data_IF_422312329000
#
_entry.id   IF_422312329000
#
_cell.length_a   1.000
_cell.length_b   1.000
_cell.length_c   1.000
_cell.angle_alpha   90.00
_cell.angle_beta   90.00
_cell.angle_gamma   90.00
#
_symmetry.space_group_name_H-M   'P 1'
#
loop_
_entity.id
_entity.type
_entity.pdbx_description
1 polymer ?
#
# COMPACT_ATOMS: atom_id res chain seq x y z
N UNK A 1 -14.43 -12.83 5.15
CA UNK A 1 -13.41 -11.23 4.75
C UNK A 1 -13.28 -10.29 5.31
N UNK A 2 -12.06 -10.24 5.83
CA UNK A 2 -11.44 -9.06 6.62
C UNK A 2 -11.38 -7.52 5.89
N UNK A 3 -10.80 -6.89 7.04
CA UNK A 3 -10.72 -5.71 6.42
C UNK A 3 -9.67 -4.97 6.87
N UNK A 4 -8.35 -4.86 6.55
CA UNK A 4 -7.18 -4.05 7.03
C UNK A 4 -7.16 -2.84 7.06
N UNK A 5 -6.95 -1.67 8.33
CA UNK A 5 -7.13 -0.47 8.10
C UNK A 5 -5.29 -0.09 8.91
N UNK A 6 -4.27 0.65 8.55
CA UNK A 6 -3.60 1.52 8.74
C UNK A 6 -3.03 3.05 8.17
N UNK A 7 -2.46 3.66 9.24
CA UNK A 7 -2.20 4.53 8.65
C UNK A 7 -1.17 5.42 7.84
N UNK A 8 -1.82 5.42 6.62
CA UNK A 8 -0.35 6.26 6.00
C UNK A 8 0.30 7.41 6.07
N UNK A 9 1.50 7.18 6.90
CA UNK A 9 2.43 8.25 7.40
C UNK A 9 3.31 9.19 6.36
N UNK A 10 3.60 8.50 5.00
CA UNK A 10 4.34 9.32 4.28
C UNK A 10 3.26 8.44 2.61
N UNK A 11 3.00 9.43 1.63
CA UNK A 11 2.36 8.78 0.96
C UNK A 11 2.96 9.64 -0.32
N UNK A 12 4.10 8.20 -0.92
CA UNK A 12 5.34 8.95 -1.93
C UNK A 12 4.38 7.89 -3.13
N UNK A 13 3.45 7.20 -3.03
CA UNK A 13 3.06 6.81 -3.88
C UNK A 13 3.63 5.04 -4.18
N UNK A 14 4.73 4.78 -3.24
CA UNK A 14 5.70 3.68 -3.08
C UNK A 14 4.80 2.33 -2.25
N UNK A 15 4.42 2.31 -1.25
CA UNK A 15 4.00 1.14 -0.72
C UNK A 15 2.75 1.71 0.42
N UNK A 16 1.00 1.77 -0.08
CA UNK A 16 0.48 1.08 -1.47
C UNK A 16 1.67 1.94 -2.46
N UNK A 17 1.13 1.45 -4.12
CA UNK A 17 2.10 1.66 -5.32
C UNK A 17 1.06 1.85 -6.11
N UNK A 18 0.29 2.84 -6.42
CA UNK A 18 -1.26 2.57 -7.42
C UNK A 18 -1.07 2.65 -8.72
N UNK A 19 0.02 2.73 -9.07
CA UNK A 19 0.56 2.61 -10.50
C UNK A 19 0.44 1.67 -11.18
N UNK A 20 0.27 2.14 -12.94
CA UNK A 20 0.16 0.44 -13.69
C UNK A 20 -0.99 0.09 -13.67
N UNK A 21 -1.97 0.28 -13.45
CA UNK A 21 -3.44 -0.32 -13.15
C UNK A 21 -3.28 -1.45 -12.47
N UNK A 22 -2.40 -1.44 -11.21
CA UNK A 22 -2.35 -2.64 -9.64
C UNK A 22 -2.15 -1.64 -8.71
N UNK A 23 -3.17 -2.05 -7.58
CA UNK A 23 -2.27 -0.92 -6.31
C UNK A 23 -1.89 -2.66 -5.59
N UNK A 24 -0.59 -2.12 -5.14
CA UNK A 24 0.49 -3.55 -4.94
C UNK A 24 0.82 -2.69 -2.93
N UNK A 25 1.12 -3.91 -2.53
CA UNK A 25 1.75 -3.94 -0.83
C UNK A 25 2.74 -4.62 -1.35
N UNK A 26 3.92 -4.56 -1.69
CA UNK A 26 5.22 -5.08 -1.69
C UNK A 26 5.65 -5.17 -0.63
N UNK A 27 6.32 -3.73 -0.76
CA UNK A 27 6.85 -3.27 0.66
C UNK A 27 6.32 -2.35 1.82
N UNK A 28 6.61 -2.24 3.22
CA UNK A 28 6.54 -1.99 4.61
C UNK A 28 5.03 -2.85 4.82
N UNK A 29 4.84 -2.63 6.00
CA UNK A 29 3.39 -3.34 6.73
C UNK A 29 3.53 -5.14 6.98
N UNK A 30 4.17 -5.74 6.46
CA UNK A 30 4.71 -7.16 6.26
C UNK A 30 3.63 -7.92 7.28
N UNK A 31 3.87 -7.56 8.63
CA UNK A 31 2.62 -8.36 8.99
C UNK A 31 1.17 -8.24 8.48
N UNK A 32 0.39 -7.20 7.71
CA UNK A 32 -0.59 -7.39 6.78
C UNK A 32 -0.50 -8.38 5.61
N UNK A 33 0.71 -8.01 5.21
CA UNK A 33 1.17 -9.12 3.90
C UNK A 33 1.22 -10.37 4.73
N UNK A 34 1.68 -10.68 5.57
CA UNK A 34 1.94 -12.13 6.28
C UNK A 34 0.60 -13.35 6.15
N UNK A 35 -0.75 -12.18 6.70
CA UNK A 35 -1.96 -12.64 7.01
C UNK A 35 -3.06 -12.31 6.75
N UNK A 36 -3.14 -11.34 5.57
CA UNK A 36 -4.09 -11.37 4.78
C UNK A 36 -4.29 -12.14 3.39
N UNK A 37 -5.27 -12.67 3.10
CA UNK A 37 -6.06 -13.52 2.11
C UNK A 37 -6.62 -12.83 1.03
N UNK A 38 -6.48 -13.47 0.12
CA UNK A 38 -7.28 -12.83 -1.30
C UNK A 38 -9.18 -12.73 -1.18
N UNK A 39 -9.56 -11.30 -1.33
CA UNK A 39 -11.06 -11.37 -0.86
C UNK A 39 -10.85 -10.13 0.34
N UNK A 40 -10.06 -10.65 0.86
CA UNK A 40 -9.89 -9.27 2.32
C UNK A 40 -9.60 -7.84 1.24
N UNK A 41 -9.72 -6.90 2.42
CA UNK A 41 -9.51 -5.52 2.13
C UNK A 41 -8.27 -4.75 2.61
N UNK A 42 -7.98 -3.96 2.32
CA UNK A 42 -7.07 -3.09 2.83
C UNK A 42 -7.23 -1.35 2.54
N UNK A 43 -7.08 -0.79 3.69
CA UNK A 43 -7.31 1.10 3.63
C UNK A 43 -6.30 1.63 4.17
N UNK A 44 -5.68 2.49 3.49
CA UNK A 44 -4.89 3.18 4.40
C UNK A 44 -5.62 4.62 4.54
N UNK A 45 -5.64 5.11 5.80
CA UNK A 45 -5.77 6.48 6.27
C UNK A 45 -4.63 7.49 6.59
N UNK A 46 -5.25 8.82 6.36
CA UNK A 46 -3.92 9.56 5.93
C UNK A 46 -4.01 9.78 7.39
N UNK A 47 -2.20 10.29 8.12
CA UNK A 47 -2.24 10.97 9.09
C UNK A 47 -2.73 11.98 9.68
N UNK A 48 -3.89 11.57 11.01
CA UNK A 48 -3.47 12.98 11.95
C UNK A 48 -2.54 14.41 11.79
N UNK A 49 -1.20 13.67 12.19
CA UNK A 49 -0.54 14.78 12.24
C UNK A 49 -0.48 15.72 10.93
N UNK A 50 -0.42 15.45 10.24
CA UNK A 50 -0.33 16.17 9.17
C UNK A 50 -1.55 16.89 8.72
N UNK A 51 -2.76 16.93 9.20
CA UNK A 51 -3.72 17.64 8.78
C UNK A 51 -4.33 16.51 8.22
N UNK A 52 -4.49 15.85 7.52
CA UNK A 52 -4.70 14.51 6.55
C UNK A 52 -5.51 13.45 7.19
N UNK A 53 -5.93 13.50 8.81
CA UNK A 53 -6.68 13.20 9.31
C UNK A 53 -7.51 13.02 8.82
N UNK A 54 -8.73 11.72 9.03
CA UNK A 54 -10.06 11.67 8.44
C UNK A 54 -10.19 11.65 6.90
N UNK A 55 -9.16 11.38 6.29
CA UNK A 55 -9.66 10.81 4.97
C UNK A 55 -8.95 9.75 4.74
N UNK A 56 -9.43 8.84 3.66
CA UNK A 56 -9.05 7.64 3.24
C UNK A 56 -7.98 7.69 1.93
N UNK A 57 -6.88 7.30 2.37
CA UNK A 57 -6.08 7.80 1.07
C UNK A 57 -5.93 6.52 -0.08
N UNK A 58 -6.78 5.74 0.54
CA UNK A 58 -6.81 4.39 -0.98
C UNK A 58 -7.36 3.07 0.05
N UNK A 59 -8.24 2.62 -0.89
CA UNK A 59 -8.79 1.44 -0.23
C UNK A 59 -8.37 0.58 -1.50
N UNK A 60 -8.07 -0.64 -1.07
CA UNK A 60 -7.96 -1.75 -2.10
C UNK A 60 -8.49 -3.29 -2.06
N UNK A 61 -9.64 -4.63 -2.98
CA UNK A 61 -9.75 -5.58 -2.80
C UNK A 61 -8.55 -6.54 -2.83
N UNK A 62 -7.81 -7.64 -2.26
CA UNK A 62 -6.80 -8.32 -2.40
C UNK A 62 -7.67 -9.29 -3.69
N UNK A 63 -7.10 -9.24 -4.93
CA UNK A 63 -7.37 -10.10 -5.80
C UNK A 63 -6.05 -11.15 -6.36
N UNK A 64 -4.92 -10.87 -5.42
CA UNK A 64 -3.61 -11.87 -5.63
C UNK A 64 -3.01 -11.37 -4.95
N UNK A 65 -2.25 -12.67 -4.32
CA UNK A 65 -1.06 -12.44 -3.74
C UNK A 65 -0.01 -13.46 -4.24
N UNK A 66 1.22 -13.05 -3.94
CA UNK A 66 2.70 -13.76 -4.65
C UNK A 66 3.78 -13.65 -4.05
N UNK A 67 5.00 -14.09 -4.38
CA UNK A 67 6.07 -13.98 -3.88
C UNK A 67 6.86 -12.63 -4.39
N UNK A 68 7.53 -12.52 -3.76
CA UNK A 68 9.03 -11.21 -4.12
C UNK A 68 9.40 -11.67 -5.03
N UNK A 69 9.51 -13.23 -5.83
CA UNK A 69 10.77 -13.59 -6.75
C UNK A 69 9.83 -13.69 -8.03
N UNK A 70 8.43 -13.65 -7.11
CA UNK A 70 7.41 -14.27 -8.89
C UNK A 70 6.82 -12.86 -9.09
N UNK A 71 6.65 -11.54 -8.07
CA UNK A 71 6.67 -10.26 -8.41
C UNK A 71 7.43 -9.93 -9.54
N UNK A 72 8.54 -10.22 -9.53
CA UNK A 72 9.93 -9.52 -10.06
C UNK A 72 9.83 -10.11 -11.40
N UNK A 73 9.58 -11.54 -11.68
CA UNK A 73 9.79 -12.74 -12.94
C UNK A 73 8.50 -11.70 -13.64
N UNK A 74 7.25 -11.30 -13.11
CA UNK A 74 6.49 -11.30 -13.82
C UNK A 74 5.90 -10.19 -14.80
N UNK A 75 5.96 -10.27 -15.85
CA UNK A 75 6.23 -9.17 -17.18
C UNK A 75 5.01 -8.06 -16.49
N UNK A 76 3.75 -8.30 -15.94
CA UNK A 76 3.05 -7.71 -15.42
C UNK A 76 3.34 -6.24 -14.59
N UNK A 77 4.23 -6.44 -14.00
CA UNK A 77 4.71 -5.53 -12.93
C UNK A 77 6.55 -5.04 -13.64
N UNK A 78 6.98 -4.69 -14.42
CA UNK A 78 8.31 -4.61 -14.81
C UNK A 78 7.84 -2.80 -14.80
N UNK A 79 6.88 -2.39 -15.08
CA UNK A 79 7.08 -1.24 -14.97
C UNK A 79 7.01 -0.37 -13.32
N UNK A 80 7.03 -1.61 -12.11
CA UNK A 80 6.39 -1.17 -10.80
C UNK A 80 8.13 -1.41 -10.30
N UNK A 81 8.74 -1.46 -11.31
CA UNK A 81 10.75 -1.76 -10.65
C UNK A 81 10.94 -0.30 -11.11
N UNK A 82 11.40 0.35 -9.67
CA UNK A 82 12.20 1.48 -9.76
C UNK A 82 12.99 2.29 -11.12
N UNK A 83 12.49 3.14 -11.70
CA UNK A 83 13.33 4.13 -12.91
C UNK A 83 13.60 5.50 -13.08
N UNK A 84 14.59 5.70 -12.67
CA UNK A 84 14.96 7.29 -11.69
C UNK A 84 14.93 8.10 -13.16
N UNK A 85 15.46 7.81 -14.40
CA UNK A 85 15.62 8.23 -15.38
C UNK A 85 14.46 8.74 -16.61
N UNK A 86 13.19 8.19 -15.60
CA UNK A 86 11.77 8.03 -16.45
C UNK A 86 10.78 9.39 -16.07
N UNK A 87 9.42 9.02 -14.67
CA UNK A 87 8.84 9.54 -14.15
C UNK A 87 8.90 9.77 -13.24
N UNK A 88 8.16 10.65 -11.76
CA UNK A 88 8.11 10.17 -11.13
C UNK A 88 7.45 9.22 -10.33
N UNK A 89 6.43 9.22 -10.67
CA UNK A 89 6.13 7.40 -11.09
C UNK A 89 6.34 6.04 -10.73
N UNK A 90 7.36 6.14 -11.60
CA UNK A 90 8.45 4.98 -11.80
C UNK A 90 9.71 5.02 -10.55
N UNK A 91 10.22 6.47 -10.64
CA UNK A 91 11.15 6.27 -9.23
C UNK A 91 10.41 5.56 -7.91
N UNK A 92 9.07 5.61 -7.78
CA UNK A 92 8.83 5.15 -6.89
C UNK A 92 7.80 3.55 -6.99
N UNK A 93 8.42 3.10 -7.90
CA UNK A 93 8.42 1.35 -8.12
C UNK A 93 8.63 0.45 -6.92
N UNK A 94 7.96 -0.29 -6.05
CA UNK A 94 8.02 -0.99 -5.17
C UNK A 94 8.60 -2.73 -5.47
N UNK A 95 8.81 -2.91 -6.96
CA UNK A 95 9.20 -4.03 -7.58
C UNK A 95 10.41 -4.32 -7.06
N UNK A 96 11.40 -4.33 -5.79
CA UNK A 96 12.60 -4.09 -5.40
C UNK A 96 13.47 -4.96 -5.04
N UNK A 97 12.73 -6.40 -4.47
CA UNK A 97 13.17 -7.15 -3.58
C UNK A 97 13.09 -8.49 -4.73
N UNK A 98 14.33 -9.55 -4.73
CA UNK A 98 14.23 -10.49 -5.50
C UNK A 98 15.12 -11.11 -4.79
N UNK A 99 15.86 -12.36 -4.87
CA UNK A 99 16.59 -12.96 -4.73
C UNK A 99 17.88 -13.77 -6.06
N UNK A 100 18.97 -13.54 -5.51
CA UNK A 100 19.32 -13.72 -6.80
C UNK A 100 20.00 -15.47 -6.96
N UNK A 101 19.64 -16.15 -7.99
CA UNK A 101 19.11 -17.25 -8.48
C UNK A 101 20.61 -18.16 -8.48
N UNK A 102 21.47 -17.66 -8.14
CA UNK A 102 22.60 -18.69 -7.58
C UNK A 102 22.88 -19.29 -6.64
N UNK A 103 22.92 -18.00 -5.61
CA UNK A 103 23.39 -17.87 -4.01
C UNK A 103 21.76 -17.87 -3.29
N UNK A 104 20.98 -17.74 -3.60
CA UNK A 104 19.53 -17.58 -2.91
C UNK A 104 19.65 -16.54 -1.95
N UNK A 105 20.64 -15.71 -2.28
CA UNK A 105 20.42 -14.27 -1.01
C UNK A 105 19.57 -13.12 -1.38
N UNK A 106 18.86 -12.59 -0.97
CA UNK A 106 18.35 -11.08 -1.10
C UNK A 106 19.07 -10.56 -2.12
N UNK A 107 18.37 -9.76 -2.94
CA UNK A 107 19.09 -8.62 -3.68
C UNK A 107 18.33 -7.30 -3.19
N UNK A 108 18.27 -5.80 -2.93
CA UNK A 108 17.47 -4.87 -3.03
C UNK A 108 17.93 -4.49 -3.96
N UNK A 109 17.51 -3.69 -4.97
CA UNK A 109 17.27 -2.83 -6.03
C UNK A 109 17.31 -1.64 -5.16
N UNK A 110 17.71 -0.60 -6.58
CA UNK A 110 17.45 1.09 -6.07
C UNK A 110 16.54 1.44 -5.24
N UNK A 111 16.11 2.25 -4.94
CA UNK A 111 14.60 2.68 -4.53
C UNK A 111 14.79 3.65 -3.39
N UNK A 112 13.02 3.96 -3.23
CA UNK A 112 12.93 4.69 -2.04
C UNK A 112 13.20 4.21 -0.65
N UNK A 113 13.96 2.76 -0.81
CA UNK A 113 14.03 2.21 0.66
C UNK A 113 15.62 1.55 0.63
N UNK A 114 16.34 2.08 -0.34
CA UNK A 114 17.41 2.05 -0.57
C UNK A 114 18.45 3.41 0.59
N UNK A 115 19.49 3.05 0.70
CA UNK A 115 20.31 4.11 1.20
C UNK A 115 20.67 4.87 -0.01
N UNK A 116 21.59 5.97 0.19
CA UNK A 116 21.90 6.88 -1.19
C UNK A 116 23.02 5.87 -1.78
N UNK A 117 23.05 6.54 -3.04
CA UNK A 117 23.67 5.69 -4.04
C UNK A 117 23.06 4.47 -4.32
N UNK A 118 21.94 3.82 -3.75
CA UNK A 118 21.60 2.45 -3.92
C UNK A 118 22.23 1.67 -3.15
N UNK A 119 22.30 1.67 -2.17
CA UNK A 119 23.30 1.15 -1.23
C UNK A 119 22.12 0.14 -0.65
N UNK A 120 22.43 -1.34 -0.42
CA UNK A 120 21.23 -2.10 0.60
C UNK A 120 20.93 -1.09 2.21
N UNK A 121 19.54 -0.92 2.15
CA UNK A 121 19.32 -0.56 3.66
C UNK A 121 18.77 -2.03 4.40
N UNK A 122 19.66 -2.59 5.05
CA UNK A 122 19.89 -3.98 5.35
C UNK A 122 18.33 -4.08 6.34
N UNK A 123 17.76 -2.74 7.38
CA UNK A 123 17.22 -2.63 8.24
C UNK A 123 15.79 -2.74 7.31
N UNK A 124 15.55 -1.85 5.84
CA UNK A 124 14.61 -2.09 5.55
C UNK A 124 14.36 -3.56 4.77
N UNK A 125 15.43 -4.35 4.14
CA UNK A 125 15.51 -5.38 3.81
C UNK A 125 15.10 -6.38 4.78
N UNK A 126 15.57 -6.65 5.74
CA UNK A 126 14.96 -7.34 6.73
C UNK A 126 13.54 -7.24 7.27
N UNK A 127 13.11 -6.05 7.77
CA UNK A 127 11.73 -5.78 8.01
C UNK A 127 10.72 -6.43 6.69
N UNK A 128 11.08 -5.96 5.45
CA UNK A 128 10.52 -6.09 4.54
C UNK A 128 10.47 -7.33 3.63
N UNK A 129 11.53 -7.96 4.22
CA UNK A 129 11.28 -9.58 3.76
C UNK A 129 11.52 -10.81 4.73
N UNK A 130 12.02 -10.61 5.90
CA UNK A 130 12.41 -11.04 7.20
C UNK A 130 11.47 -12.50 7.65
N UNK A 131 10.10 -11.60 7.29
CA UNK A 131 8.61 -12.45 8.37
C UNK A 131 7.64 -12.89 7.44
N UNK A 132 7.42 -12.13 6.13
CA UNK A 132 7.13 -12.74 4.95
C UNK A 132 7.04 -12.57 3.45
N UNK A 133 7.51 -13.48 2.41
CA UNK A 133 7.66 -13.25 0.87
C UNK A 133 6.75 -12.72 0.31
N UNK A 134 5.62 -12.70 1.24
CA UNK A 134 4.21 -12.49 0.27
C UNK A 134 4.06 -10.80 -0.56
N UNK A 135 3.83 -10.41 -1.40
CA UNK A 135 3.59 -9.31 -2.04
C UNK A 135 1.84 -9.61 -2.47
N UNK A 136 0.90 -8.25 -2.05
CA UNK A 136 -0.68 -8.61 -2.35
C UNK A 136 -0.40 -7.34 -3.61
N UNK A 137 -1.23 -8.03 -3.96
CA UNK A 137 -2.01 -7.28 -5.25
C UNK A 137 -3.30 -7.21 -5.59
N UNK A 138 -3.85 -5.85 -6.29
CA UNK A 138 -5.24 -5.44 -6.44
C UNK A 138 -5.44 -4.95 -7.99
N UNK A 139 -6.57 -5.58 -8.39
CA UNK A 139 -7.28 -5.19 -9.56
C UNK A 139 -8.58 -4.21 -8.77
N UNK A 140 -9.10 -4.11 -7.74
CA UNK A 140 -10.33 -3.85 -7.57
C UNK A 140 -9.82 -3.03 -6.05
N UNK A 141 -9.66 -1.44 -6.55
CA UNK A 141 -8.83 -0.08 -5.94
C UNK A 141 -9.26 1.09 -6.26
N UNK A 142 -9.39 1.94 -5.42
CA UNK A 142 -9.11 3.33 -5.59
C UNK A 142 -8.01 4.09 -4.21
N UNK A 143 -7.19 4.76 -5.28
CA UNK A 143 -6.27 5.94 -4.54
C UNK A 143 -6.56 7.29 -4.87
N UNK A 144 -6.62 7.98 -3.47
CA UNK A 144 -6.49 9.19 -4.05
C UNK A 144 -6.16 10.13 -3.21
N UNK A 145 -4.81 9.55 -2.55
CA UNK A 145 -3.59 10.26 -1.80
C UNK A 145 -4.28 10.74 -0.88
N UNK A 146 -4.18 12.62 -0.56
CA UNK A 146 -4.59 13.77 -0.08
C UNK A 146 -5.68 14.55 -0.42
N UNK A 147 -6.52 13.64 -1.85
CA UNK A 147 -7.84 14.37 -1.84
C UNK A 147 -8.82 13.45 -1.71
N UNK A 148 -8.89 12.33 -0.63
CA UNK A 148 -9.66 11.39 -0.43
C UNK A 148 -11.02 11.80 0.18
N UNK A 149 -12.16 10.53 0.02
CA UNK A 149 -12.91 11.01 1.19
C UNK A 149 -13.33 10.96 2.17
N UNK A 150 -14.10 11.91 2.93
CA UNK A 150 -13.81 12.02 4.37
C UNK A 150 -14.67 10.66 4.94
N UNK A 151 -13.69 9.88 5.94
CA UNK A 151 -14.24 8.67 6.85
C UNK A 151 -15.56 9.51 7.12
N UNK A 152 -17.03 8.91 7.25
CA UNK A 152 -18.28 9.50 7.56
C UNK A 152 -18.47 9.27 9.13
N UNK A 153 -19.16 9.63 10.19
CA UNK A 153 -19.14 8.98 11.46
C UNK A 153 -19.14 7.82 11.92
N UNK A 154 -19.97 7.34 10.68
CA UNK A 154 -20.68 5.97 11.03
C UNK A 154 -19.37 4.90 11.13
N UNK A 155 -18.01 4.99 10.41
CA UNK A 155 -16.76 4.44 10.40
C UNK A 155 -15.84 4.75 11.35
N UNK A 156 -16.18 6.27 11.70
CA UNK A 156 -14.98 6.51 12.77
C UNK A 156 -15.55 6.05 14.04
N UNK A 157 -16.45 5.74 14.56
CA UNK A 157 -17.57 5.11 15.62
C UNK A 157 -18.76 4.15 15.05
N UNK A 158 -19.17 2.21 14.97
CA UNK A 158 -19.74 1.59 14.72
C UNK A 158 -19.51 0.74 15.69
N UNK A 159 -20.85 0.61 16.77
CA UNK A 159 -20.44 -0.32 18.01
C UNK A 159 -19.15 -0.18 18.65
N UNK A 160 -18.48 0.82 19.11
CA UNK A 160 -16.98 1.27 19.27
C UNK A 160 -16.21 0.69 18.52
N UNK A 161 -16.27 -0.14 17.32
CA UNK A 161 -15.40 0.12 16.15
C UNK A 161 -15.21 1.35 15.78
N UNK A 162 -13.67 1.39 15.15
CA UNK A 162 -12.99 3.00 14.49
C UNK A 162 -12.65 1.99 13.20
N UNK A 163 -12.37 2.87 12.31
CA UNK A 163 -11.39 2.72 11.21
C UNK A 163 -9.99 3.06 11.25
N UNK A 164 -10.25 4.28 12.71
CA UNK A 164 -8.88 4.73 12.56
C UNK A 164 -8.25 4.16 13.81
N UNK A 165 -6.52 4.39 13.58
CA UNK A 165 -5.94 3.97 14.18
C UNK A 165 -5.05 5.16 14.98
N UNK A 166 -4.77 5.10 16.10
CA UNK A 166 -3.76 5.73 16.58
C UNK A 166 -2.86 5.53 16.92
N UNK A 167 -2.27 4.58 16.60
CA UNK A 167 -0.55 4.30 16.45
C UNK A 167 0.00 2.85 15.39
N UNK A 168 1.15 3.27 15.07
CA UNK A 168 1.51 2.88 13.94
C UNK A 168 1.45 1.41 13.33
N UNK A 169 0.55 0.65 14.17
CA UNK A 169 0.39 -0.63 13.99
C UNK A 169 -1.12 -0.26 13.09
N UNK A 170 -1.12 -1.38 12.68
CA UNK A 170 -2.36 -1.84 11.57
C UNK A 170 -3.82 -2.27 12.43
N UNK A 171 -5.06 -2.21 12.54
CA UNK A 171 -5.96 -2.92 12.73
C UNK A 171 -6.86 -3.86 11.68
N UNK A 172 -7.31 -5.20 12.01
CA UNK A 172 -7.56 -6.15 11.37
C UNK A 172 -9.25 -6.59 12.07
N UNK A 173 -9.00 -6.39 13.38
CA UNK A 173 -10.09 -7.13 14.23
C UNK A 173 -11.55 -6.07 13.77
N UNK A 174 -12.21 -6.52 12.97
CA UNK A 174 -13.52 -5.95 12.57
C UNK A 174 -14.65 -6.71 12.82
N UNK A 175 -16.22 -5.73 13.14
CA UNK A 175 -17.22 -6.89 13.14
C UNK A 175 -17.43 -7.15 11.54
N UNK A 176 -18.33 -8.34 11.15
CA UNK A 176 -18.81 -8.22 9.72
C UNK A 176 -19.60 -7.47 9.23
N UNK A 177 -20.29 -6.30 10.10
CA UNK A 177 -21.14 -5.47 9.94
C UNK A 177 -20.19 -4.03 9.41
N UNK A 178 -19.11 -3.87 10.30
CA UNK A 178 -18.07 -2.95 10.21
C UNK A 178 -17.54 -3.44 8.81
N UNK A 179 -17.09 -4.44 8.51
CA UNK A 179 -16.83 -4.64 7.20
C UNK A 179 -17.10 -4.10 6.02
N UNK A 180 -18.63 -5.14 6.23
CA UNK A 180 -19.51 -4.55 4.78
C UNK A 180 -20.26 -3.07 4.89
N UNK A 181 -20.17 -2.38 6.17
CA UNK A 181 -20.90 -0.90 6.19
C UNK A 181 -19.40 -0.04 5.52
N UNK A 182 -18.09 -0.39 5.53
CA UNK A 182 -17.03 0.05 4.95
C UNK A 182 -17.09 -0.50 3.46
N UNK A 183 -17.25 -1.39 3.15
CA UNK A 183 -17.33 -1.70 1.55
C UNK A 183 -18.30 -1.09 0.77
N UNK A 184 -19.69 -1.44 1.58
CA UNK A 184 -20.83 -0.63 1.11
C UNK A 184 -20.15 0.97 0.54
N UNK A 185 -19.81 1.61 1.53
CA UNK A 185 -19.47 3.05 1.52
C UNK A 185 -18.61 2.97 0.54
N UNK A 186 -17.43 2.39 0.40
CA UNK A 186 -16.05 2.58 -0.66
C UNK A 186 -16.96 2.14 -2.13
N UNK A 187 -17.71 1.41 -2.62
CA UNK A 187 -17.93 0.82 -4.00
C UNK A 187 -19.03 1.86 -3.72
N UNK A 188 -19.92 2.81 -3.19
CA UNK A 188 -20.61 4.05 -3.49
C UNK A 188 -20.13 4.86 -4.30
N UNK A 189 -18.70 4.48 -4.38
CA UNK A 189 -18.20 6.01 -5.20
C UNK A 189 -17.62 5.70 -6.13
N UNK A 190 -18.17 4.49 -6.76
CA UNK A 190 -17.67 4.23 -7.81
C UNK A 190 -16.00 4.31 -8.81
N UNK A 191 -15.47 4.31 -8.35
CA UNK A 191 -13.93 5.34 -8.11
C UNK A 191 -12.95 4.11 -8.17
N UNK A 192 -12.31 3.98 -9.40
CA UNK A 192 -11.48 2.89 -9.81
C UNK A 192 -9.65 3.69 -10.34
N UNK A 193 -8.58 2.60 -9.68
CA UNK A 193 -7.55 3.25 -10.01
C UNK A 193 -7.14 4.45 -9.29
N UNK A 194 -5.95 5.08 -9.60
CA UNK A 194 -5.14 6.25 -9.16
C UNK A 194 -6.07 7.58 -9.60
N UNK A 195 -6.88 7.83 -8.87
CA UNK A 195 -7.97 8.91 -8.85
C UNK A 195 -7.04 10.38 -8.81
N UNK A 196 -6.44 10.43 -7.92
CA UNK A 196 -5.45 11.55 -7.27
C UNK A 196 -3.59 10.99 -6.96
N UNK A 197 -3.14 12.37 -7.19
CA UNK A 197 -1.66 11.54 -7.32
C UNK A 197 -1.35 11.93 -5.31
N UNK A 198 -0.25 10.97 -5.19
CA UNK A 198 0.15 10.63 -3.91
C UNK A 198 0.62 12.23 -2.89
N UNK A 199 0.01 12.49 -2.09
CA UNK A 199 -0.25 13.18 -1.16
C UNK A 199 1.36 14.22 -0.84
N UNK A 200 2.24 13.31 -0.91
CA UNK A 200 3.39 13.75 -0.48
C UNK A 200 4.41 14.33 -1.65
N UNK A 201 3.78 14.61 -2.42
CA UNK A 201 4.33 15.11 -4.23
C UNK A 201 4.31 16.19 -4.08
N UNK A 202 5.46 17.16 -4.10
CA UNK A 202 5.53 18.69 -4.62
C UNK A 202 4.88 18.33 -6.00
N UNK A 203 3.90 19.03 -5.78
CA UNK A 203 3.33 19.97 -6.84
C UNK A 203 4.40 21.75 -6.75
N UNK A 204 5.07 21.77 -7.93
CA UNK A 204 5.75 22.91 -8.26
C UNK A 204 4.61 23.55 -8.79
N UNK A 205 3.80 24.46 -8.47
CA UNK A 205 2.95 25.36 -9.45
C UNK A 205 4.04 25.94 -10.23
N UNK A 206 3.78 26.04 -11.56
CA UNK A 206 4.57 26.91 -12.31
C UNK A 206 3.63 27.86 -12.17
#
# INVERSE_FOLDING_TARGET
MKLFSYVVARDFGFAPNPFFGFCTLACCKPDIRRTAEVGDWVAGIGSMKKGLGYQLVYAMKISEIITFNDYWRDSRFFLKRPKFDSSIKHSYGDNIYHKDARTNRWIQEDSHHSLERGETNEANLDRDTGSTDKVIISKRFAYWGRFGPVVPPQLENLDGQSIFIRTSAHKCKFTDEFVRSFVDWFESFGDQGACAPPGDWRFNPK
#
